data_IF_575774112747
#
_entry.id   IF_575774112747
#
_cell.length_a   1.000
_cell.length_b   1.000
_cell.length_c   1.000
_cell.angle_alpha   90.00
_cell.angle_beta   90.00
_cell.angle_gamma   90.00
#
_symmetry.space_group_name_H-M   'P 1'
#
loop_
_entity.id
_entity.type
_entity.pdbx_description
1 polymer ?
#
# COMPACT_ATOMS: atom_id res chain seq x y z
N UNK A 1 15.70 9.91 12.43
CA UNK A 1 15.10 9.07 11.56
C UNK A 1 14.31 8.34 11.57
N UNK A 2 13.47 7.68 10.87
CA UNK A 2 12.15 7.25 11.07
C UNK A 2 12.61 5.50 11.21
N UNK A 3 12.11 5.10 12.73
CA UNK A 3 12.07 3.61 13.01
C UNK A 3 10.81 2.91 12.91
N UNK A 4 10.02 3.98 13.26
CA UNK A 4 8.61 3.40 13.02
C UNK A 4 7.64 3.67 11.77
N UNK A 5 6.46 3.31 11.04
CA UNK A 5 6.07 3.06 9.88
C UNK A 5 5.41 4.09 10.10
N UNK A 6 4.93 5.12 10.66
CA UNK A 6 4.09 6.23 11.42
C UNK A 6 4.90 7.54 10.91
N UNK A 7 5.97 6.92 11.39
CA UNK A 7 7.04 8.02 11.91
C UNK A 7 7.18 8.62 10.07
N UNK A 8 7.14 8.01 9.13
CA UNK A 8 7.57 8.38 7.99
C UNK A 8 6.79 9.48 7.46
N UNK A 9 5.15 10.00 7.77
CA UNK A 9 4.31 10.80 8.14
C UNK A 9 4.46 12.08 9.17
N UNK A 10 4.43 11.69 10.13
CA UNK A 10 4.94 12.43 11.51
C UNK A 10 5.91 13.40 11.36
N UNK A 11 7.10 12.75 10.82
CA UNK A 11 8.32 13.47 10.64
C UNK A 11 8.38 14.35 9.05
N UNK A 12 7.50 14.15 8.47
CA UNK A 12 7.49 15.23 7.21
C UNK A 12 6.42 15.99 7.17
N UNK A 13 5.64 15.76 8.36
CA UNK A 13 4.39 17.00 9.06
C UNK A 13 5.21 18.24 10.20
N UNK A 14 6.49 17.58 10.61
CA UNK A 14 7.18 18.91 11.51
C UNK A 14 7.99 19.29 10.31
N UNK A 15 7.98 18.89 9.31
CA UNK A 15 9.46 19.95 8.35
C UNK A 15 9.18 20.65 7.16
N UNK A 16 7.82 19.73 6.34
CA UNK A 16 7.53 20.23 5.91
C UNK A 16 5.79 20.02 6.00
N UNK A 17 5.23 20.67 7.28
CA UNK A 17 3.82 20.46 6.99
C UNK A 17 2.47 20.90 6.27
N UNK A 18 3.23 21.98 5.08
CA UNK A 18 2.10 22.30 3.89
C UNK A 18 2.16 21.59 2.51
N UNK A 19 3.75 21.15 2.50
CA UNK A 19 3.52 20.52 1.26
C UNK A 19 2.36 19.17 1.05
N UNK A 20 2.22 19.00 0.17
CA UNK A 20 0.99 17.97 -0.46
C UNK A 20 1.39 16.87 0.05
N UNK A 21 0.89 15.59 0.26
CA UNK A 21 0.81 14.42 0.87
C UNK A 21 0.55 13.42 0.06
N UNK A 22 -1.28 13.87 -0.70
CA UNK A 22 -2.28 12.59 -0.91
C UNK A 22 -2.76 13.40 -1.85
N UNK A 23 -3.65 13.20 -2.89
CA UNK A 23 -4.24 13.58 -3.90
C UNK A 23 -5.52 12.75 -4.08
N UNK A 24 -6.33 12.60 -3.98
CA UNK A 24 -8.08 11.87 -4.39
C UNK A 24 -8.70 12.79 -4.87
N UNK A 25 -9.50 12.80 -6.64
CA UNK A 25 -10.22 13.46 -6.79
C UNK A 25 -9.90 14.83 -6.78
N UNK A 26 -10.73 15.69 -6.02
CA UNK A 26 -10.77 17.22 -5.64
C UNK A 26 -10.22 17.13 -4.67
N UNK A 27 -10.17 16.23 -3.66
CA UNK A 27 -9.45 15.97 -2.31
C UNK A 27 -8.27 16.14 -2.62
N UNK A 28 -7.41 17.13 -1.48
CA UNK A 28 -5.71 17.45 -1.28
C UNK A 28 -5.67 17.62 0.27
N UNK A 29 -4.58 16.63 1.08
CA UNK A 29 -4.13 16.87 1.76
C UNK A 29 -2.57 17.13 2.04
N UNK A 30 -2.14 17.73 2.84
CA UNK A 30 -0.83 18.20 2.76
C UNK A 30 -0.30 17.45 4.03
N UNK A 31 0.67 17.08 4.16
CA UNK A 31 1.88 16.00 5.59
C UNK A 31 0.80 16.74 6.73
N UNK A 32 0.62 18.08 7.48
CA UNK A 32 0.33 18.10 8.24
C UNK A 32 -1.54 17.60 8.47
N UNK A 33 -2.34 18.47 7.61
CA UNK A 33 -3.92 17.41 7.57
C UNK A 33 -3.78 15.74 7.58
N UNK A 34 -2.76 14.89 6.71
CA UNK A 34 -2.58 13.85 6.93
C UNK A 34 -2.03 13.25 8.04
N UNK A 35 -1.27 13.85 9.14
CA UNK A 35 -0.91 13.76 10.22
C UNK A 35 -2.02 13.62 11.31
N UNK A 36 -3.01 14.77 10.95
CA UNK A 36 -4.08 15.38 11.87
C UNK A 36 -5.37 14.47 11.36
N UNK A 37 -5.39 13.47 10.49
CA UNK A 37 -6.46 12.25 10.48
C UNK A 37 -6.13 10.81 10.81
N UNK A 38 -4.42 11.01 10.72
CA UNK A 38 -3.87 9.39 11.33
C UNK A 38 -3.92 9.83 13.11
N UNK A 39 -4.00 10.88 13.18
CA UNK A 39 -3.98 11.03 14.67
C UNK A 39 -5.69 10.80 15.23
N UNK A 40 -6.45 11.25 14.48
CA UNK A 40 -7.41 11.29 15.08
C UNK A 40 -8.01 9.64 14.58
N UNK A 41 -7.64 9.15 14.33
CA UNK A 41 -7.94 7.32 13.37
C UNK A 41 -7.66 6.48 14.74
N UNK A 42 -6.32 7.10 14.84
CA UNK A 42 -5.88 6.50 16.22
C UNK A 42 -6.25 6.39 17.39
N UNK A 43 -6.56 7.42 17.92
CA UNK A 43 -7.66 7.67 19.08
C UNK A 43 -8.85 7.37 18.94
N UNK A 44 -9.38 7.11 17.81
CA UNK A 44 -10.37 6.26 17.99
C UNK A 44 -10.19 4.94 17.59
N UNK A 45 -9.36 4.28 17.24
CA UNK A 45 -9.37 2.78 17.00
C UNK A 45 -8.83 2.22 19.02
N UNK A 46 -8.18 3.22 19.45
CA UNK A 46 -8.06 3.60 20.93
C UNK A 46 -9.04 3.60 21.92
N UNK A 47 -10.18 4.73 21.57
CA UNK A 47 -11.29 4.47 22.20
C UNK A 47 -12.08 3.10 21.69
N UNK A 48 -12.21 2.63 20.64
CA UNK A 48 -13.07 1.55 20.58
C UNK A 48 -11.95 0.33 20.90
N UNK A 49 -11.45 0.71 21.69
CA UNK A 49 -10.83 -0.68 22.97
C UNK A 49 -9.77 -1.42 22.10
N UNK A 50 -8.98 -1.08 21.05
CA UNK A 50 -7.69 -1.51 20.35
C UNK A 50 -6.33 -1.99 20.98
N UNK A 51 -6.58 -2.77 21.73
CA UNK A 51 -5.22 -2.87 22.04
C UNK A 51 -3.78 -3.26 21.03
N UNK A 52 -2.46 -3.58 22.24
CA UNK A 52 -1.39 -3.35 21.40
C UNK A 52 -1.27 -5.15 20.72
N UNK A 53 -0.76 -4.05 19.76
CA UNK A 53 -0.57 -5.52 18.53
C UNK A 53 -1.86 -6.49 17.91
N UNK A 54 -3.38 -5.79 18.57
CA UNK A 54 -4.52 -6.40 17.40
C UNK A 54 -4.62 -6.04 16.10
N UNK A 55 -5.25 -6.64 15.91
CA UNK A 55 -5.43 -6.46 13.94
C UNK A 55 -6.44 -5.12 13.83
N UNK A 56 -6.72 -4.67 12.68
CA UNK A 56 -7.43 -3.78 12.06
C UNK A 56 -7.57 -3.82 10.64
N UNK A 57 -8.82 -4.31 10.50
CA UNK A 57 -8.71 -4.86 8.72
C UNK A 57 -9.11 -3.44 7.93
N UNK A 58 -8.91 -3.06 6.71
CA UNK A 58 -9.26 -1.85 5.86
C UNK A 58 -9.65 -2.89 5.00
N UNK A 59 -11.29 -2.66 4.70
CA UNK A 59 -11.82 -2.97 3.26
C UNK A 59 -12.73 -2.17 2.72
N UNK A 60 -11.43 -1.51 1.95
CA UNK A 60 -12.01 -0.43 1.31
C UNK A 60 -11.09 -0.21 -0.38
N UNK A 61 -11.89 0.25 -0.83
CA UNK A 61 -10.76 0.77 -1.65
C UNK A 61 -9.87 2.09 -2.19
N UNK A 62 -8.90 2.46 -2.94
CA UNK A 62 -8.23 3.06 -2.63
C UNK A 62 -8.69 4.83 -1.99
N UNK A 63 -9.10 4.88 -1.25
CA UNK A 63 -9.88 6.07 -0.62
C UNK A 63 -9.00 6.61 0.16
N UNK A 64 -8.80 8.18 0.83
CA UNK A 64 -7.64 8.54 1.78
C UNK A 64 -8.50 8.14 3.02
N UNK A 65 -9.23 7.64 3.30
CA UNK A 65 -9.59 6.66 4.66
C UNK A 65 -9.39 5.64 4.97
N UNK A 66 -8.55 4.61 3.69
CA UNK A 66 -8.23 3.62 3.45
C UNK A 66 -6.54 4.04 4.30
N UNK A 67 -5.94 5.29 3.54
CA UNK A 67 -4.74 5.16 3.96
C UNK A 67 -4.82 5.88 5.34
N UNK A 68 -5.74 6.78 6.27
CA UNK A 68 -5.68 6.79 7.48
C UNK A 68 -6.01 5.77 8.10
N UNK A 69 -6.78 4.89 7.96
CA UNK A 69 -6.81 3.56 8.53
C UNK A 69 -5.46 2.63 8.93
N UNK A 70 -4.81 2.52 7.70
CA UNK A 70 -3.70 1.88 7.63
C UNK A 70 -2.41 2.48 8.56
N UNK A 71 -2.23 3.67 8.47
CA UNK A 71 -1.09 4.46 9.34
C UNK A 71 -1.76 5.03 10.86
N UNK A 72 -3.09 4.94 11.11
CA UNK A 72 -3.66 5.34 12.16
C UNK A 72 -3.49 3.96 12.90
N UNK A 73 -4.01 2.69 12.90
CA UNK A 73 -3.38 1.73 13.12
C UNK A 73 -2.38 1.12 13.42
N UNK A 74 -1.35 1.83 12.67
CA UNK A 74 0.21 1.77 13.06
C UNK A 74 0.45 2.70 14.02
N UNK A 75 0.00 3.86 14.23
CA UNK A 75 0.73 4.44 14.95
C UNK A 75 -0.38 4.63 16.36
N UNK A 76 -1.38 3.55 16.03
CA UNK A 76 -2.01 3.49 17.58
C UNK A 76 -1.09 2.21 18.50
N UNK A 77 -0.42 1.32 17.60
CA UNK A 77 0.07 0.38 18.17
C UNK A 77 -0.77 -0.74 18.10
N UNK A 78 -1.65 -0.98 16.89
CA UNK A 78 -2.24 -2.06 16.04
C UNK A 78 -1.59 -2.52 14.88
N UNK A 79 -2.14 -3.87 14.48
CA UNK A 79 -1.44 -4.38 13.15
C UNK A 79 -2.48 -4.21 11.99
N UNK A 80 -2.27 -3.55 10.75
CA UNK A 80 -3.13 -3.40 10.19
C UNK A 80 -2.77 -4.36 9.08
N UNK A 81 -4.58 -4.72 8.73
CA UNK A 81 -4.89 -5.72 7.50
C UNK A 81 -5.38 -5.02 6.45
N UNK A 82 -4.54 -4.72 5.34
CA UNK A 82 -5.79 -4.07 4.20
C UNK A 82 -6.06 -5.65 3.12
N UNK A 83 -7.79 -5.67 3.29
CA UNK A 83 -7.84 -6.34 2.31
C UNK A 83 -8.34 -5.88 0.94
N UNK A 84 -8.02 -6.57 0.35
CA UNK A 84 -8.12 -6.73 -1.45
C UNK A 84 -10.09 -6.31 -1.30
N UNK A 85 -10.30 -5.05 -2.23
CA UNK A 85 -11.65 -4.69 -2.50
C UNK A 85 -12.23 -5.46 -3.09
N UNK A 86 -11.97 -6.31 -4.15
CA UNK A 86 -11.96 -7.43 -5.55
C UNK A 86 -12.27 -8.68 -4.60
N UNK A 87 -11.70 -9.03 -3.21
CA UNK A 87 -12.74 -10.36 -2.51
C UNK A 87 -14.04 -10.06 -1.95
N UNK A 88 -13.83 -11.86 -2.32
CA UNK A 88 -16.03 -12.35 -1.84
C UNK A 88 -16.18 -11.90 -0.67
N UNK A 89 -17.20 -12.02 -0.08
CA UNK A 89 -17.40 -11.83 1.24
C UNK A 89 -16.68 -13.49 2.32
N UNK A 90 -17.03 -14.57 1.80
CA UNK A 90 -16.47 -15.87 2.55
C UNK A 90 -14.88 -15.63 2.69
N UNK A 91 -14.01 -15.00 1.59
CA UNK A 91 -12.41 -14.48 1.20
C UNK A 91 -12.04 -13.80 2.45
N UNK A 92 -13.19 -12.64 2.38
CA UNK A 92 -13.12 -11.75 3.40
C UNK A 92 -13.02 -12.25 4.96
N UNK A 93 -14.19 -12.89 5.03
CA UNK A 93 -14.46 -13.21 6.50
C UNK A 93 -13.39 -14.24 7.16
N UNK A 94 -12.91 -15.12 5.74
CA UNK A 94 -11.64 -16.30 5.95
C UNK A 94 -10.05 -15.36 6.69
N UNK A 95 -10.28 -14.13 5.99
CA UNK A 95 -8.78 -13.19 6.17
C UNK A 95 -9.19 -12.63 7.86
N UNK A 96 -10.27 -12.00 8.08
CA UNK A 96 -10.99 -11.72 9.53
C UNK A 96 -10.70 -12.83 10.57
N UNK A 97 -11.12 -13.83 10.33
CA UNK A 97 -10.77 -15.15 11.62
C UNK A 97 -9.82 -15.77 11.72
N UNK A 98 -8.99 -15.73 10.46
CA UNK A 98 -7.42 -16.22 10.32
C UNK A 98 -6.33 -15.42 10.65
N UNK A 99 -6.52 -14.29 11.04
CA UNK A 99 -5.36 -13.25 12.22
C UNK A 99 -6.34 -12.25 13.24
N UNK A 100 -7.12 -13.19 13.17
CA UNK A 100 -8.45 -12.71 14.96
C UNK A 100 -8.45 -10.76 14.49
N UNK A 101 -9.44 -10.66 13.48
CA UNK A 101 -9.68 -9.10 13.59
C UNK A 101 -10.17 -8.52 14.52
N UNK A 102 -10.09 -7.57 15.06
CA UNK A 102 -10.99 -6.79 16.02
C UNK A 102 -11.76 -5.69 15.26
N UNK A 103 -10.93 -4.88 14.75
CA UNK A 103 -12.10 -3.71 14.50
C UNK A 103 -11.53 -4.07 12.62
N UNK A 104 -13.19 -3.82 11.94
CA UNK A 104 -12.94 -3.72 10.59
C UNK A 104 -13.60 -2.16 10.47
N UNK A 105 -12.25 -1.54 9.38
CA UNK A 105 -12.95 -0.33 9.14
C UNK A 105 -13.47 -0.56 7.18
N UNK A 106 -14.93 -0.09 6.86
CA UNK A 106 -15.66 -0.30 5.50
C UNK A 106 -16.54 0.56 4.95
N UNK A 107 -17.12 0.49 3.93
CA UNK A 107 -18.00 1.04 3.78
C UNK A 107 -19.93 0.76 4.09
N UNK A 108 -20.49 1.04 3.81
CA UNK A 108 -21.97 0.83 4.10
C UNK A 108 -22.23 -0.42 3.12
N UNK A 109 -21.65 -0.20 1.86
CA UNK A 109 -22.02 -1.19 1.07
C UNK A 109 -21.56 -2.21 0.78
N UNK A 110 -20.17 -2.32 1.52
CA UNK A 110 -19.66 -3.43 1.60
C UNK A 110 -19.91 -3.94 3.19
N UNK A 111 -20.40 -3.27 3.72
CA UNK A 111 -20.78 -3.69 5.39
C UNK A 111 -22.21 -4.68 4.78
N UNK A 112 -22.86 -4.53 3.79
CA UNK A 112 -24.05 -5.24 3.80
C UNK A 112 -23.61 -6.70 2.63
N UNK A 113 -22.76 -6.62 2.29
CA UNK A 113 -22.07 -7.59 1.46
C UNK A 113 -21.65 -8.95 2.54
N UNK A 114 -21.07 -8.25 3.32
CA UNK A 114 -20.11 -8.94 4.75
C UNK A 114 -21.06 -9.62 5.72
N UNK A 115 -22.26 -8.74 5.84
CA UNK A 115 -23.44 -9.31 7.03
C UNK A 115 -23.66 -10.67 7.41
N UNK A 116 -23.97 -11.28 6.23
CA UNK A 116 -24.41 -13.03 6.80
C UNK A 116 -22.85 -13.02 6.58
N UNK A 117 -21.67 -13.15 6.65
CA UNK A 117 -20.24 -13.77 7.14
C UNK A 117 -19.84 -13.59 8.19
N UNK A 118 -20.21 -12.08 8.64
CA UNK A 118 -19.50 -11.55 10.18
C UNK A 118 -19.88 -12.20 11.71
N UNK A 119 -20.99 -12.83 11.39
CA UNK A 119 -21.49 -13.74 12.50
C UNK A 119 -20.38 -14.49 12.54
N UNK A 120 -19.38 -15.28 11.39
CA UNK A 120 -18.76 -16.77 11.66
C UNK A 120 -17.49 -15.73 12.34
N UNK A 121 -17.13 -14.40 12.75
CA UNK A 121 -16.03 -13.60 12.85
C UNK A 121 -16.35 -13.25 14.16
N UNK A 122 -15.41 -14.40 15.70
CA UNK A 122 -16.42 -14.10 16.92
C UNK A 122 -15.34 -13.05 17.40
N UNK A 123 -14.12 -12.97 17.01
CA UNK A 123 -12.84 -11.49 17.04
C UNK A 123 -13.48 -10.10 16.96
N UNK A 124 -14.23 -10.22 16.21
CA UNK A 124 -15.03 -8.78 15.58
C UNK A 124 -15.68 -8.20 16.72
N UNK A 125 -14.81 -6.85 17.10
CA UNK A 125 -15.65 -5.89 18.09
C UNK A 125 -16.36 -4.65 17.39
N UNK A 126 -15.89 -4.37 16.34
CA UNK A 126 -16.46 -3.17 15.84
C UNK A 126 -15.73 -2.66 14.28
N UNK A 127 -17.51 -2.29 13.55
CA UNK A 127 -17.23 -2.15 12.63
C UNK A 127 -17.30 -0.72 12.09
N UNK A 128 -15.93 0.09 11.94
CA UNK A 128 -15.97 1.24 11.18
C UNK A 128 -16.60 1.92 10.28
N UNK A 129 -17.96 2.78 9.84
CA UNK A 129 -18.50 2.97 8.47
C UNK A 129 -18.10 3.98 7.80
N UNK A 130 -17.14 4.42 6.92
CA UNK A 130 -16.40 5.63 6.08
C UNK A 130 -17.77 6.31 5.95
N UNK A 131 -18.79 6.15 5.50
CA UNK A 131 -19.80 6.79 4.12
C UNK A 131 -20.94 6.53 4.95
N UNK A 132 -21.12 6.57 6.25
CA UNK A 132 -22.51 6.18 6.87
C UNK A 132 -23.62 7.44 7.13
N UNK A 133 -24.64 7.21 6.21
CA UNK A 133 -25.44 8.36 6.25
C UNK A 133 -26.38 7.78 7.42
N UNK A 134 -27.35 8.94 8.35
CA UNK A 134 -27.99 8.39 9.35
C UNK A 134 -29.19 7.43 8.72
N UNK A 135 -28.65 6.48 8.97
CA UNK A 135 -30.22 5.15 8.83
C UNK A 135 -30.36 4.88 10.02
N UNK A 136 -32.13 5.26 10.00
CA UNK A 136 -32.85 4.46 11.30
C UNK A 136 -32.25 3.41 11.71
N UNK A 137 -31.80 2.69 12.73
CA UNK A 137 -31.43 1.40 13.56
C UNK A 137 -32.17 -0.03 12.82
N UNK A 138 -32.01 -0.58 11.86
CA UNK A 138 -32.58 -1.50 11.44
C UNK A 138 -31.79 -2.61 12.45
N UNK A 139 -32.14 -3.02 13.60
CA UNK A 139 -31.47 -3.51 14.48
C UNK A 139 -31.88 -5.09 14.37
N UNK A 140 -31.29 -5.52 13.81
CA UNK A 140 -30.35 -7.22 13.98
C UNK A 140 -29.48 -6.85 14.69
N UNK A 141 -29.50 -7.25 16.09
CA UNK A 141 -28.68 -7.77 16.83
C UNK A 141 -27.49 -8.22 16.62
N UNK A 142 -26.15 -7.46 16.33
CA UNK A 142 -24.99 -8.01 16.01
C UNK A 142 -24.68 -8.37 17.34
N UNK A 143 -23.29 -9.16 17.44
CA UNK A 143 -22.02 -9.11 17.96
C UNK A 143 -20.96 -8.19 18.14
N UNK A 144 -20.76 -7.51 16.87
CA UNK A 144 -19.85 -5.73 17.34
C UNK A 144 -20.82 -4.42 17.11
N UNK A 145 -19.89 -3.37 17.50
CA UNK A 145 -20.42 -1.99 17.59
C UNK A 145 -20.60 -2.04 15.98
N UNK A 146 -21.24 -0.98 15.99
CA UNK A 146 -21.45 -0.50 14.59
C UNK A 146 -21.08 1.12 15.34
N UNK A 147 -19.79 1.86 14.27
CA UNK A 147 -19.52 3.07 14.44
C UNK A 147 -19.15 4.10 12.75
N UNK A 148 -20.42 4.88 12.85
CA UNK A 148 -20.27 5.72 11.44
C UNK A 148 -18.95 6.53 12.32
N UNK A 149 -17.64 6.87 10.76
CA UNK A 149 -16.66 7.72 10.45
C UNK A 149 -16.84 9.22 11.63
N UNK A 150 -17.75 9.69 10.97
CA UNK A 150 -17.84 11.03 12.10
C UNK A 150 -17.81 10.75 13.71
N UNK A 151 -18.42 9.56 14.08
CA UNK A 151 -18.65 9.93 15.61
C UNK A 151 -17.24 8.96 16.32
N UNK A 152 -16.45 7.97 15.22
CA UNK A 152 -15.44 7.45 15.44
C UNK A 152 -14.24 8.52 15.44
N UNK A 153 -14.31 9.28 14.98
CA UNK A 153 -13.19 10.86 14.55
C UNK A 153 -13.39 11.53 15.79
N UNK A 154 -14.56 11.94 15.99
CA UNK A 154 -14.86 12.65 17.16
C UNK A 154 -14.70 12.01 18.41
N UNK A 155 -13.78 11.23 18.86
CA UNK A 155 -13.73 10.39 20.07
C UNK A 155 -12.64 11.06 21.02
N UNK A 156 -13.19 11.91 21.92
CA UNK A 156 -12.63 12.95 22.78
C UNK A 156 -11.33 11.85 23.77
N UNK A 157 -11.94 10.98 24.18
CA UNK A 157 -10.67 10.55 25.01
C UNK A 157 -9.35 11.00 24.69
N UNK A 158 -8.44 11.33 25.20
CA UNK A 158 -6.64 11.66 25.11
C UNK A 158 -6.19 10.33 25.70
N UNK A 159 -5.96 9.57 24.33
CA UNK A 159 -5.30 8.23 24.82
C UNK A 159 -4.16 8.26 24.31
N UNK A 160 -3.26 7.95 24.78
CA UNK A 160 -1.71 7.50 24.55
C UNK A 160 -1.74 6.47 23.63
N UNK A 161 -0.95 6.79 21.98
CA UNK A 161 -0.79 5.50 21.42
C UNK A 161 0.03 4.21 22.44
N UNK A 162 -0.17 3.11 22.16
CA UNK A 162 0.76 2.25 23.02
C UNK A 162 2.09 2.03 22.22
N UNK A 163 2.80 1.63 23.32
CA UNK A 163 4.35 1.88 22.94
C UNK A 163 4.64 0.60 22.44
N UNK A 164 5.71 0.84 21.09
CA UNK A 164 5.81 -0.06 20.41
C UNK A 164 7.38 -0.02 19.76
N UNK A 165 8.38 -0.88 19.24
CA UNK A 165 9.22 -0.57 18.55
C UNK A 165 9.33 -0.99 17.34
N UNK A 166 10.35 -0.98 16.55
CA UNK A 166 10.79 -1.53 15.34
C UNK A 166 10.60 -2.66 14.95
N UNK A 167 10.55 -3.69 15.75
CA UNK A 167 10.73 -5.18 15.74
C UNK A 167 9.33 -5.81 15.75
N UNK A 168 8.43 -4.87 16.33
CA UNK A 168 6.70 -4.89 16.52
C UNK A 168 6.29 -5.24 15.05
N UNK A 169 5.22 -6.16 14.96
CA UNK A 169 4.39 -6.47 13.73
C UNK A 169 3.38 -5.43 13.29
N UNK A 170 3.41 -4.87 12.24
CA UNK A 170 3.25 -3.50 11.52
C UNK A 170 1.92 -3.93 10.82
N UNK A 171 1.96 -5.16 9.86
CA UNK A 171 1.43 -5.18 8.87
C UNK A 171 1.00 -7.09 8.69
N UNK A 172 -0.10 -7.14 8.73
CA UNK A 172 -0.27 -8.64 7.35
C UNK A 172 -1.03 -8.42 6.63
N UNK A 173 -0.14 -8.56 5.52
CA UNK A 173 -0.26 -8.98 3.88
C UNK A 173 -0.42 -10.28 3.40
N UNK A 174 -2.02 -10.92 3.01
CA UNK A 174 -2.41 -11.77 2.68
C UNK A 174 -1.77 -11.79 0.81
N UNK A 175 -1.15 -13.09 1.25
CA UNK A 175 -1.23 -13.18 -0.73
C UNK A 175 -1.91 -15.15 -1.16
N UNK A 176 -2.08 -15.25 -2.44
CA UNK A 176 -2.43 -16.27 -2.94
C UNK A 176 -1.64 -17.99 -2.42
N UNK A 177 -1.91 -18.65 -1.09
CA UNK A 177 -1.30 -19.33 -1.39
C UNK A 177 -1.18 -20.70 -2.42
N UNK A 178 -0.36 -21.41 -2.23
CA UNK A 178 0.22 -22.79 -2.86
C UNK A 178 -1.02 -23.94 -2.23
N UNK A 179 -1.28 -23.28 -1.41
CA UNK A 179 -2.04 -24.51 -0.59
C UNK A 179 -3.47 -24.36 -0.85
N UNK A 180 -4.05 -23.40 -1.81
CA UNK A 180 -5.84 -22.79 -1.70
C UNK A 180 -6.09 -21.80 -1.02
N UNK A 181 -5.78 -21.69 0.35
CA UNK A 181 -6.10 -20.48 1.31
C UNK A 181 -5.30 -20.09 1.63
N UNK A 182 -5.65 -18.28 1.19
CA UNK A 182 -4.43 -17.28 1.61
C UNK A 182 -3.93 -17.21 2.72
N UNK A 183 -2.60 -16.95 2.37
CA UNK A 183 -1.47 -16.82 4.05
C UNK A 183 -1.10 -15.50 4.14
N UNK A 184 -1.47 -15.23 5.32
CA UNK A 184 -1.15 -13.65 6.06
C UNK A 184 0.57 -13.52 6.21
N UNK A 185 1.32 -12.85 5.10
CA UNK A 185 2.91 -12.61 5.90
C UNK A 185 2.81 -11.06 6.77
N UNK A 186 3.54 -11.62 7.58
CA UNK A 186 3.75 -10.77 8.97
C UNK A 186 5.23 -10.17 8.64
N UNK A 187 4.74 -8.37 8.56
CA UNK A 187 5.71 -7.35 8.50
C UNK A 187 5.95 -7.18 9.84
N UNK A 188 6.90 -6.50 10.14
CA UNK A 188 7.40 -5.40 11.07
C UNK A 188 7.02 -4.04 10.90
N UNK A 189 7.54 -2.86 11.48
CA UNK A 189 8.13 -1.49 11.32
C UNK A 189 9.08 -1.89 10.23
N UNK A 190 10.53 -2.25 10.90
CA UNK A 190 11.64 -2.61 10.41
C UNK A 190 11.66 -2.82 9.15
N UNK A 191 10.82 -3.89 8.74
CA UNK A 191 10.62 -4.18 7.57
C UNK A 191 10.69 -3.26 6.34
N UNK A 192 8.69 -2.39 6.63
CA UNK A 192 8.83 -1.75 5.71
C UNK A 192 8.98 -0.60 6.02
N UNK A 193 9.90 -0.09 6.80
CA UNK A 193 10.47 1.57 6.64
C UNK A 193 11.61 0.88 5.95
N UNK A 194 12.65 -0.13 6.17
CA UNK A 194 13.94 -0.64 4.86
C UNK A 194 13.72 -0.97 4.28
N UNK A 195 12.38 -1.41 3.45
CA UNK A 195 11.72 -1.59 2.24
C UNK A 195 11.50 0.19 1.57
N UNK A 196 10.91 1.00 1.84
CA UNK A 196 10.74 1.84 1.73
C UNK A 196 11.71 2.78 1.38
N UNK A 197 12.65 3.02 2.81
CA UNK A 197 13.92 3.28 1.95
C UNK A 197 14.99 3.06 0.86
N UNK A 198 15.39 1.22 0.83
CA UNK A 198 15.78 1.02 0.10
C UNK A 198 15.37 1.25 -1.21
N UNK A 199 13.32 0.94 -1.39
CA UNK A 199 13.23 1.52 -3.20
C UNK A 199 13.43 3.28 -3.68
N UNK A 200 13.08 4.51 -2.41
CA UNK A 200 13.90 5.31 -2.73
C UNK A 200 14.97 5.78 -2.74
N UNK A 201 15.72 4.63 -2.27
CA UNK A 201 17.07 5.31 -2.94
C UNK A 201 17.32 4.66 -4.36
N UNK A 202 17.40 3.53 -5.05
CA UNK A 202 17.79 2.84 -6.24
C UNK A 202 16.63 3.80 -7.26
N UNK A 203 14.88 3.93 -6.69
CA UNK A 203 14.88 5.19 -8.02
C UNK A 203 14.97 6.48 -7.25
N UNK A 204 15.79 6.74 -7.24
CA UNK A 204 16.39 8.00 -6.67
C UNK A 204 14.72 9.14 -6.31
N UNK A 205 14.15 8.46 -5.44
CA UNK A 205 12.59 9.35 -4.89
C UNK A 205 13.20 10.81 -4.58
N UNK A 206 12.49 12.07 -4.45
CA UNK A 206 12.49 13.31 -3.97
C UNK A 206 11.44 13.85 -3.24
N UNK A 207 11.24 15.11 -2.48
CA UNK A 207 10.30 15.22 -2.26
C UNK A 207 9.23 15.84 -3.17
N UNK A 208 9.79 16.76 -4.64
CA UNK A 208 9.09 17.00 -5.20
C UNK A 208 8.36 15.83 -6.29
N UNK A 209 8.72 14.41 -6.13
CA UNK A 209 7.73 12.93 -6.80
C UNK A 209 6.35 13.25 -6.13
N UNK A 210 5.83 12.96 -7.05
CA UNK A 210 4.10 12.53 -7.21
C UNK A 210 3.91 11.12 -7.69
N UNK A 211 3.68 10.15 -6.66
CA UNK A 211 3.31 8.55 -7.38
C UNK A 211 1.93 8.39 -7.29
N UNK A 212 1.38 7.45 -8.84
CA UNK A 212 0.35 7.26 -8.59
C UNK A 212 -0.24 5.68 -8.17
N UNK A 213 -0.61 5.88 -7.32
CA UNK A 213 -1.18 4.64 -6.37
C UNK A 213 -1.97 3.67 -7.12
N UNK A 214 -1.79 2.99 -8.38
CA UNK A 214 -2.40 2.29 -9.10
C UNK A 214 -3.35 1.37 -8.77
N UNK A 215 -2.13 0.18 -8.14
CA UNK A 215 -2.33 -1.11 -7.69
C UNK A 215 -2.76 -0.92 -6.25
N UNK A 216 -3.42 -2.22 -5.65
CA UNK A 216 -4.15 -2.08 -4.93
C UNK A 216 -2.94 -2.56 -3.37
N UNK A 217 -3.79 -1.78 -2.24
CA UNK A 217 -2.74 -1.99 -1.16
C UNK A 217 -2.42 -3.11 -0.15
N UNK A 218 -3.85 -4.11 -0.68
CA UNK A 218 -3.42 -5.62 -0.17
C UNK A 218 -2.19 -6.42 -0.72
N UNK A 219 -1.36 -5.72 -1.62
CA UNK A 219 -0.35 -5.99 -2.66
C UNK A 219 0.64 -5.67 -1.90
N UNK A 220 1.88 -5.69 -1.47
CA UNK A 220 2.96 -5.35 -1.04
C UNK A 220 3.82 -3.84 -2.09
N UNK A 221 3.30 -4.41 -3.42
CA UNK A 221 4.05 -3.85 -4.00
C UNK A 221 3.23 -2.43 -4.09
N UNK A 222 1.63 -2.28 -4.52
CA UNK A 222 0.58 -1.17 -4.38
C UNK A 222 0.88 -0.37 -3.12
N UNK A 223 0.89 -1.07 -1.67
CA UNK A 223 1.30 -0.46 -0.59
C UNK A 223 2.87 0.46 -0.63
N UNK A 224 3.78 -0.42 -1.14
CA UNK A 224 5.23 0.64 -1.34
C UNK A 224 4.72 1.69 -1.82
N UNK A 225 3.68 2.56 -2.53
CA UNK A 225 4.12 3.32 -3.09
C UNK A 225 3.66 4.51 -1.79
N UNK A 226 2.78 4.19 -1.10
CA UNK A 226 2.21 4.73 0.02
C UNK A 226 3.72 5.33 0.89
N UNK A 227 4.21 4.08 1.04
CA UNK A 227 5.26 3.77 2.30
C UNK A 227 6.95 4.57 1.59
N UNK A 228 7.23 4.62 0.02
CA UNK A 228 8.09 5.18 -0.76
C UNK A 228 8.15 6.42 -0.50
N UNK A 229 6.62 7.06 -1.16
CA UNK A 229 6.68 8.45 -0.97
C UNK A 229 6.52 9.04 0.23
N UNK A 230 6.17 8.54 1.26
CA UNK A 230 6.21 9.69 2.81
C UNK A 230 7.53 9.37 2.81
N UNK A 231 8.57 8.43 2.84
CA UNK A 231 9.45 7.88 3.16
C UNK A 231 10.41 9.59 3.14
N UNK A 232 10.51 9.57 1.66
CA UNK A 232 11.08 11.01 1.23
C UNK A 232 9.90 12.53 1.08
N UNK A 233 9.46 12.66 1.97
CA UNK A 233 8.40 13.51 1.75
C UNK A 233 7.67 13.98 0.18
N UNK A 234 7.90 13.11 -0.83
CA UNK A 234 6.75 12.98 -1.95
C UNK A 234 4.95 13.15 -1.69
N UNK A 235 4.47 12.98 -2.64
CA UNK A 235 3.15 13.17 -2.85
C UNK A 235 2.81 11.75 -3.64
N UNK A 236 1.41 10.95 -3.17
CA UNK A 236 0.91 10.18 -3.69
C UNK A 236 -0.52 10.69 -4.60
N UNK A 237 -0.75 10.11 -5.38
CA UNK A 237 -1.95 10.14 -6.11
C UNK A 237 -3.05 8.94 -6.07
N UNK A 238 -3.73 8.99 -5.39
CA UNK A 238 -5.02 7.79 -5.56
C UNK A 238 -5.97 7.54 -6.32
N UNK A 239 -6.17 6.36 -7.25
CA UNK A 239 -6.90 5.82 -8.07
C UNK A 239 -7.41 4.51 -7.84
N UNK A 240 -8.63 4.50 -8.11
CA UNK A 240 -8.77 3.12 -9.07
C UNK A 240 -9.72 3.26 -10.59
N UNK A 241 -8.98 2.63 -11.09
CA UNK A 241 -8.67 2.20 -12.80
C UNK A 241 -10.14 1.80 -12.96
N UNK A 242 -11.05 1.75 -14.14
CA UNK A 242 -12.11 1.11 -14.61
C UNK A 242 -11.45 1.10 -16.10
N UNK A 243 -10.33 1.33 -16.81
CA UNK A 243 -9.86 1.44 -17.88
C UNK A 243 -8.40 1.86 -17.72
N UNK A 244 -7.36 1.11 -18.43
CA UNK A 244 -5.83 1.64 -18.73
C UNK A 244 -5.69 2.70 -19.17
N UNK A 245 -6.90 3.43 -19.82
CA UNK A 245 -6.24 5.00 -20.11
C UNK A 245 -6.84 6.03 -19.35
N UNK A 246 -7.08 5.81 -18.37
CA UNK A 246 -7.87 6.39 -16.92
C UNK A 246 -6.11 6.59 -16.41
N UNK A 247 -5.26 5.53 -16.20
CA UNK A 247 -4.16 5.98 -15.96
C UNK A 247 -3.74 6.64 -16.83
N UNK A 248 -3.50 6.82 -17.46
CA UNK A 248 -3.17 7.87 -18.41
C UNK A 248 -3.37 9.16 -18.52
N UNK A 249 -4.54 9.39 -18.14
CA UNK A 249 -5.47 10.43 -17.47
C UNK A 249 -4.92 11.39 -16.37
N UNK A 250 -5.27 10.44 -15.19
CA UNK A 250 -4.51 10.42 -13.93
C UNK A 250 -2.91 11.06 -13.74
N UNK A 251 -1.77 10.58 -15.08
CA UNK A 251 -0.86 10.91 -15.30
C UNK A 251 -0.88 12.66 -15.31
N UNK A 252 -1.54 13.25 -16.40
CA UNK A 252 -1.27 14.15 -16.97
C UNK A 252 -2.30 15.04 -15.73
N UNK A 253 -3.18 14.88 -15.52
CA UNK A 253 -4.36 15.57 -14.18
C UNK A 253 -3.54 15.47 -12.82
N UNK A 254 -2.53 14.88 -12.49
CA UNK A 254 -1.52 14.87 -11.18
C UNK A 254 -0.30 15.31 -11.83
N UNK A 255 0.45 15.50 -12.88
CA UNK A 255 1.93 15.53 -13.09
C UNK A 255 2.77 14.37 -12.65
N UNK A 256 2.21 13.02 -12.87
CA UNK A 256 3.03 12.22 -12.25
C UNK A 256 4.84 11.78 -12.77
N UNK A 257 5.21 11.65 -11.32
CA UNK A 257 6.28 11.41 -11.89
C UNK A 257 6.68 10.04 -11.93
N UNK A 258 6.08 9.42 -11.44
CA UNK A 258 6.53 8.02 -11.00
C UNK A 258 5.20 6.45 -11.02
N UNK A 259 5.11 5.40 -11.72
CA UNK A 259 4.34 5.01 -11.72
C UNK A 259 4.80 3.66 -11.67
N UNK A 260 4.15 2.44 -10.87
CA UNK A 260 4.30 1.46 -10.94
C UNK A 260 3.51 0.62 -11.06
N UNK A 261 3.37 -0.25 -12.01
CA UNK A 261 2.53 -1.43 -12.38
C UNK A 261 2.77 -2.96 -12.49
N UNK A 262 2.29 -3.89 -12.99
CA UNK A 262 2.25 -5.65 -13.00
C UNK A 262 2.25 -5.84 -14.46
N UNK A 263 2.99 -6.77 -14.86
CA UNK A 263 3.42 -7.36 -16.61
C UNK A 263 1.41 -6.95 -16.98
N UNK A 264 0.43 -7.08 -16.65
CA UNK A 264 -0.88 -7.67 -16.96
C UNK A 264 -1.16 -6.22 -18.05
N UNK A 265 -0.99 -4.94 -16.46
CA UNK A 265 -0.99 -3.97 -16.57
C UNK A 265 -0.21 -3.14 -17.80
N UNK A 266 0.49 -3.14 -17.64
CA UNK A 266 1.88 -2.80 -18.43
C UNK A 266 1.37 -3.15 -20.14
N UNK A 267 1.19 -4.61 -20.35
CA UNK A 267 0.99 -4.92 -21.98
C UNK A 267 -0.41 -4.01 -22.27
N UNK A 268 -1.77 -4.15 -21.32
CA UNK A 268 -2.41 -3.17 -21.35
C UNK A 268 -2.24 -1.39 -21.84
N UNK A 269 -1.77 -0.97 -21.32
CA UNK A 269 -0.84 0.41 -21.10
C UNK A 269 -0.25 0.28 -22.66
N UNK A 270 0.99 -0.44 -22.72
CA UNK A 270 1.64 -0.36 -23.99
C UNK A 270 0.90 -0.60 -25.27
N UNK A 271 -0.54 -0.92 -25.34
CA UNK A 271 -1.66 -0.82 -26.77
C UNK A 271 -1.94 0.89 -26.82
N UNK A 272 -2.09 1.51 -25.60
CA UNK A 272 -2.64 2.77 -25.98
C UNK A 272 -1.87 3.52 -26.15
N UNK A 273 -2.05 4.55 -26.76
CA UNK A 273 -1.37 5.78 -26.92
C UNK A 273 -1.30 7.16 -25.66
N UNK A 274 0.18 7.31 -26.05
CA UNK A 274 0.56 8.26 -24.94
C UNK A 274 0.81 9.25 -25.56
N UNK A 275 0.01 10.42 -24.76
CA UNK A 275 0.27 11.88 -25.28
C UNK A 275 1.64 12.64 -24.87
N UNK A 276 2.44 13.03 -25.71
CA UNK A 276 3.66 13.66 -25.38
C UNK A 276 3.66 14.24 -23.79
N UNK A 277 2.57 15.01 -23.27
CA UNK A 277 2.54 16.08 -22.32
C UNK A 277 3.07 14.62 -21.04
N UNK A 278 1.97 13.57 -21.52
CA UNK A 278 2.13 12.86 -20.10
C UNK A 278 3.40 11.88 -20.36
N UNK A 279 4.37 11.90 -20.98
CA UNK A 279 5.34 11.42 -21.59
C UNK A 279 6.52 12.96 -20.57
N UNK A 280 6.44 13.77 -20.58
CA UNK A 280 7.05 14.85 -19.57
C UNK A 280 7.05 14.32 -18.39
N UNK A 281 5.96 14.30 -17.86
CA UNK A 281 6.26 14.40 -16.43
C UNK A 281 6.43 13.22 -15.58
N UNK A 282 6.84 12.06 -16.51
CA UNK A 282 7.43 10.50 -16.21
C UNK A 282 9.19 10.59 -15.92
N UNK A 283 9.30 10.63 -14.95
CA UNK A 283 10.89 10.13 -14.48
C UNK A 283 11.42 9.26 -14.64
N UNK A 284 10.20 7.89 -14.18
CA UNK A 284 9.93 6.28 -14.05
C UNK A 284 9.29 5.68 -14.58
N UNK A 285 9.68 4.66 -14.57
CA UNK A 285 8.35 3.61 -14.57
C UNK A 285 8.68 2.24 -14.19
N UNK A 286 7.84 1.62 -13.05
CA UNK A 286 8.72 0.64 -12.69
C UNK A 286 7.40 -0.89 -12.78
N UNK A 287 8.26 -2.40 -13.02
CA UNK A 287 7.74 -3.49 -13.13
C UNK A 287 8.06 -4.33 -11.77
N UNK A 288 7.14 -5.25 -11.45
CA UNK A 288 7.80 -6.36 -10.09
C UNK A 288 5.94 -7.22 -10.58
N UNK A 289 6.30 -8.12 -10.27
CA UNK A 289 5.19 -9.35 -9.61
C UNK A 289 4.94 -10.09 -10.66
N UNK A 290 6.04 -10.05 -11.85
CA UNK A 290 6.27 -11.36 -12.89
C UNK A 290 7.11 -10.13 -14.58
N UNK A 291 7.95 -11.17 -15.01
CA UNK A 291 8.93 -10.78 -16.28
C UNK A 291 7.96 -9.93 -17.09
N UNK A 292 8.39 -8.98 -17.26
CA UNK A 292 7.98 -7.72 -17.91
C UNK A 292 8.33 -8.38 -19.62
N UNK A 293 7.30 -8.59 -20.55
CA UNK A 293 7.89 -9.18 -21.93
C UNK A 293 8.84 -7.75 -22.75
N UNK A 294 9.92 -8.52 -23.23
CA UNK A 294 10.72 -7.72 -24.08
C UNK A 294 9.64 -6.70 -24.88
N UNK A 295 9.35 -6.83 -25.57
CA UNK A 295 7.95 -5.74 -26.78
C UNK A 295 7.92 -5.34 -26.37
N UNK A 296 6.89 -5.41 -24.82
CA UNK A 296 5.85 -4.26 -24.08
C UNK A 296 7.13 -3.33 -23.73
N UNK A 297 8.64 -4.01 -23.11
CA UNK A 297 9.67 -2.61 -22.69
C UNK A 297 9.90 -2.34 -23.65
N UNK A 298 10.11 -2.41 -24.54
CA UNK A 298 10.51 -1.66 -25.82
C UNK A 298 9.39 -0.54 -26.48
N UNK A 299 8.22 -1.17 -26.49
CA UNK A 299 7.12 -0.20 -27.05
C UNK A 299 7.11 1.12 -25.70
N UNK A 300 6.56 0.71 -24.63
CA UNK A 300 6.61 1.86 -23.31
C UNK A 300 8.24 2.55 -23.86
N UNK A 301 9.22 2.40 -24.28
CA UNK A 301 10.64 3.23 -24.24
C UNK A 301 10.36 3.59 -25.36
N UNK A 302 9.92 3.35 -26.58
CA UNK A 302 9.46 3.83 -27.84
C UNK A 302 8.37 5.42 -27.19
N UNK A 303 7.44 5.35 -26.54
CA UNK A 303 7.03 6.22 -26.31
C UNK A 303 6.97 7.26 -25.17
N UNK A 304 8.10 6.58 -24.41
CA UNK A 304 8.40 7.23 -23.18
C UNK A 304 10.11 7.32 -23.31
N UNK A 305 10.96 8.08 -24.65
CA UNK A 305 12.43 8.24 -24.06
C UNK A 305 13.04 8.96 -22.97
N UNK A 306 12.66 9.36 -22.58
CA UNK A 306 13.21 9.74 -21.37
C UNK A 306 12.81 9.68 -19.80
N UNK A 307 12.00 8.63 -20.01
CA UNK A 307 11.62 7.83 -18.79
C UNK A 307 12.27 6.91 -18.59
N UNK A 308 13.09 6.38 -17.29
CA UNK A 308 13.46 5.41 -16.83
C UNK A 308 12.44 4.38 -16.48
N UNK A 309 13.22 3.04 -17.52
CA UNK A 309 12.46 1.42 -17.07
C UNK A 309 13.44 0.77 -15.87
N UNK A 310 12.57 0.72 -14.59
CA UNK A 310 13.03 -0.05 -13.39
C UNK A 310 11.96 -1.62 -13.55
N UNK A 311 13.24 -2.92 -13.89
CA UNK A 311 12.56 -4.30 -14.15
C UNK A 311 12.76 -4.83 -12.28
N UNK A 312 11.85 -5.25 -11.73
CA UNK A 312 12.25 -5.39 -10.19
C UNK A 312 11.76 -6.93 -10.14
N UNK A 313 12.11 -7.68 -9.23
CA UNK A 313 11.69 -8.44 -8.62
C UNK A 313 11.54 -8.64 -6.90
N UNK A 314 10.13 -9.30 -6.26
CA UNK A 314 10.58 -9.65 -4.84
C UNK A 314 9.52 -9.98 -4.83
N UNK A 315 8.94 -10.55 -3.37
CA UNK A 315 7.78 -11.40 -2.91
C UNK A 315 7.70 -10.28 -1.60
N UNK A 316 6.55 -11.03 -1.51
CA UNK A 316 5.61 -9.58 -0.27
C UNK A 316 6.45 -10.29 0.87
N UNK A 317 6.86 -11.58 1.19
CA UNK A 317 8.31 -11.86 2.42
C UNK A 317 9.27 -11.27 2.83
N UNK A 318 9.71 -10.50 1.13
CA UNK A 318 11.06 -10.01 1.16
C UNK A 318 11.11 -8.54 0.67
N UNK A 319 9.80 -8.21 0.57
CA UNK A 319 8.90 -6.99 -0.07
C UNK A 319 9.95 -6.42 -1.30
N UNK A 320 11.04 -6.32 -1.60
CA UNK A 320 11.89 -6.47 -2.55
C UNK A 320 13.42 -7.08 -2.61
N UNK A 321 13.37 -7.88 -3.86
CA UNK A 321 14.76 -8.67 -3.19
C UNK A 321 16.27 -7.94 -4.43
N UNK A 322 15.55 -7.48 -6.18
CA UNK A 322 16.71 -7.02 -6.56
C UNK A 322 16.09 -6.09 -7.46
N UNK A 323 16.74 -5.30 -8.43
CA UNK A 323 16.16 -4.25 -9.61
C UNK A 323 17.39 -4.57 -10.63
N UNK A 324 17.22 -4.64 -11.87
CA UNK A 324 17.62 -4.40 -12.98
C UNK A 324 17.76 -2.64 -13.61
N UNK A 325 19.13 -2.23 -13.01
CA UNK A 325 19.25 -1.16 -13.34
C UNK A 325 19.23 -0.47 -14.76
N UNK A 326 18.28 0.47 -15.61
CA UNK A 326 17.96 0.89 -16.54
C UNK A 326 18.77 1.38 -17.65
N UNK A 327 20.32 1.26 -17.41
CA UNK A 327 21.36 1.33 -18.41
C UNK A 327 21.60 -0.03 -18.88
N UNK A 328 21.19 -1.32 -18.64
CA UNK A 328 21.48 -2.69 -18.36
C UNK A 328 20.39 -3.54 -19.02
N UNK A 329 19.23 -2.76 -19.70
CA UNK A 329 18.04 -3.41 -20.13
C UNK A 329 18.16 -4.33 -21.05
N UNK A 330 19.13 -3.24 -21.91
CA UNK A 330 19.47 -4.07 -23.26
C UNK A 330 20.34 -5.08 -23.68
N UNK A 331 21.45 -4.95 -22.64
CA UNK A 331 22.12 -5.47 -22.53
C UNK A 331 22.07 -7.33 -21.61
N UNK A 332 20.84 -6.94 -21.12
CA UNK A 332 20.50 -8.20 -19.65
C UNK A 332 19.06 -7.84 -19.78
N UNK A 333 18.33 -8.51 -20.61
CA UNK A 333 16.69 -8.08 -20.65
C UNK A 333 16.10 -9.07 -19.65
N UNK A 334 16.23 -10.30 -19.78
CA UNK A 334 15.93 -11.28 -18.71
C UNK A 334 16.18 -11.64 -17.30
N UNK A 335 17.52 -10.54 -17.43
CA UNK A 335 18.00 -10.49 -15.42
C UNK A 335 17.37 -9.94 -14.45
N UNK A 336 16.77 -10.59 -13.61
CA UNK A 336 16.19 -9.47 -12.35
C UNK A 336 17.15 -8.69 -11.77
N UNK A 337 17.89 -8.28 -12.40
CA UNK A 337 19.38 -7.31 -12.06
C UNK A 337 20.20 -7.89 -10.65
N UNK A 338 20.21 -7.09 -9.66
CA UNK A 338 21.56 -6.51 -8.76
C UNK A 338 20.55 -6.85 -6.89
N UNK A 339 21.00 -7.42 -5.72
CA UNK A 339 20.00 -7.22 -4.88
C UNK A 339 20.04 -5.27 -4.47
N UNK A 340 18.74 -4.78 -3.92
CA UNK A 340 18.52 -3.32 -3.71
C UNK A 340 19.48 -3.35 -2.74
N UNK A 341 19.63 -1.97 -2.14
CA UNK A 341 19.86 -1.92 -0.98
C UNK A 341 19.69 -2.41 0.62
N UNK A 342 20.70 -2.77 1.35
CA UNK A 342 20.12 -3.51 2.72
C UNK A 342 20.16 -4.99 2.22
N UNK A 343 20.28 -5.54 1.23
CA UNK A 343 20.23 -7.10 0.71
C UNK A 343 21.12 -7.77 0.27
N UNK A 344 21.33 -8.70 0.56
CA UNK A 344 22.38 -9.62 -0.28
C UNK A 344 21.62 -10.94 -0.93
N UNK A 345 21.78 -11.59 -2.07
CA UNK A 345 21.50 -12.03 -3.02
C UNK A 345 22.82 -12.86 -3.72
N UNK A 346 22.79 -14.46 -2.97
CA UNK A 346 23.78 -15.32 -3.11
C UNK A 346 22.98 -16.66 -4.32
N UNK A 347 23.56 -17.37 -5.00
CA UNK A 347 23.45 -17.61 -6.23
C UNK A 347 24.44 -18.82 -5.38
N UNK A 348 23.42 -19.89 -4.93
CA UNK A 348 24.28 -21.26 -4.51
C UNK A 348 24.01 -22.76 -5.29
N UNK A 349 24.85 -23.50 -5.20
CA UNK A 349 24.61 -24.96 -5.47
C UNK A 349 23.78 -25.61 -4.64
N UNK A 350 23.23 -26.92 -5.36
CA UNK A 350 22.75 -27.80 -4.48
C UNK A 350 22.96 -28.45 -3.06
N UNK A 351 24.20 -28.05 -2.97
CA UNK A 351 25.31 -28.38 -1.33
C UNK A 351 25.31 -27.23 -0.59
N UNK A 352 24.63 -25.74 -1.01
CA UNK A 352 25.03 -24.67 -0.84
C UNK A 352 25.95 -23.67 -0.49
N UNK A 353 26.59 -24.07 -1.35
CA UNK A 353 27.94 -23.50 -1.88
C UNK A 353 27.66 -22.37 -2.47
N UNK A 354 28.92 -21.28 -2.51
CA UNK A 354 28.45 -20.47 -3.59
C UNK A 354 29.08 -20.66 -5.05
N UNK A 355 27.86 -20.13 -6.49
CA UNK A 355 28.52 -20.70 -7.59
C UNK A 355 29.37 -19.24 -7.95
N UNK A 356 30.58 -19.59 -8.43
CA UNK A 356 31.27 -18.92 -9.62
C UNK A 356 30.43 -17.80 -10.65
N UNK A 357 31.00 -16.98 -10.81
CA UNK A 357 30.62 -16.10 -12.16
C UNK A 357 30.41 -16.38 -13.08
N UNK A 358 29.13 -16.86 -13.90
CA UNK A 358 29.07 -17.58 -15.07
C UNK A 358 28.60 -19.01 -15.04
N UNK A 359 28.56 -19.42 -13.62
CA UNK A 359 27.86 -21.16 -13.11
C UNK A 359 26.27 -20.56 -13.25
#
# INVERSE_FOLDING_TARGET
>A
MSDLLHQLISHQSLRTPDAMALYFKDRQFSYRELQQQIDAVSCGLLCAGLNRGERVATYLPKVPENVFGLFGAAHAGGVFVPVNPLLKANQVAYILRDCNVRILITSAQRLEQLAAVLEECPDLRTVVIIDDKPRPPTAAATHYDRLGWDSFLSSQRSQSPHPHIDSDMVSILYTSGSTGNPKGVVLSHKNMVTGARSVATYLNNHADDRLLAALPFSFDYGLSQLTTAFSVGASVALMDYLLPRDIIRSIQRYEITGLAAVPPLWNQLAQLEWPEETARSLRYITNSGGAMPGATTNRLRAFLPDTKVFLMYGLTEAFRSTFLPPEQIDQRPDSIGKAIPNAEVLVVRPDGTPCNAGE
#
